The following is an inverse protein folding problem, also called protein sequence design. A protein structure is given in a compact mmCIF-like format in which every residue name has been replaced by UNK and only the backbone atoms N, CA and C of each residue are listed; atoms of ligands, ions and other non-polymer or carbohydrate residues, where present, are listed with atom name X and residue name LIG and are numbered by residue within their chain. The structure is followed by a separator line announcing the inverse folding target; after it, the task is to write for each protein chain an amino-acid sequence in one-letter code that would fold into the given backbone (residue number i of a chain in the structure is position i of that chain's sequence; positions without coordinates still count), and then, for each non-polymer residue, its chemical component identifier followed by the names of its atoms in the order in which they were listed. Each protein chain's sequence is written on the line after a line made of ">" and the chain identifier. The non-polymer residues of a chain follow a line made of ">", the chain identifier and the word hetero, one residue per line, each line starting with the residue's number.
data_IF_751005228688
#
_entry.id   IF_751005228688
#
_cell.length_a   1.000
_cell.length_b   1.000
_cell.length_c   1.000
_cell.angle_alpha   90.00
_cell.angle_beta   90.00
_cell.angle_gamma   90.00
#
_symmetry.space_group_name_H-M   'P 1'
#
loop_
_entity.id
_entity.type
_entity.pdbx_description
1 polymer ?
#
# COMPACT_ATOMS: atom_id res chain seq x y z
N UNK A 1 -21.50 -1.84 -4.83
CA UNK A 1 -21.14 -3.07 -5.04
C UNK A 1 -20.09 -3.85 -4.43
N UNK A 2 -18.87 -3.35 -5.18
CA UNK A 2 -18.09 -3.73 -4.94
C UNK A 2 -17.18 -3.74 -3.59
N UNK A 3 -17.00 -2.53 -2.94
CA UNK A 3 -16.66 -2.43 -1.34
C UNK A 3 -17.22 -3.56 -0.64
N UNK A 4 -18.90 -3.50 -0.97
CA UNK A 4 -19.13 -4.54 0.69
C UNK A 4 -18.81 -5.82 0.73
N UNK A 5 -18.52 -6.17 -0.85
CA UNK A 5 -18.55 -7.50 -0.95
C UNK A 5 -16.50 -7.74 -0.46
N UNK A 6 -15.33 -7.10 -0.90
CA UNK A 6 -14.44 -6.56 -0.06
C UNK A 6 -14.35 -6.85 1.10
N UNK A 7 -15.27 -6.51 2.47
CA UNK A 7 -15.21 -5.78 3.44
C UNK A 7 -15.39 -7.02 4.11
N UNK A 8 -16.53 -8.14 3.34
CA UNK A 8 -17.03 -9.27 3.61
C UNK A 8 -16.01 -10.48 4.01
N UNK A 9 -15.23 -10.32 2.31
CA UNK A 9 -13.97 -11.04 2.59
C UNK A 9 -13.11 -11.13 3.53
N UNK A 10 -13.08 -9.56 3.84
CA UNK A 10 -11.86 -9.31 4.74
C UNK A 10 -12.13 -10.10 6.05
N UNK A 11 -13.70 -9.44 6.62
CA UNK A 11 -13.67 -10.32 7.70
C UNK A 11 -13.60 -11.58 8.00
N UNK A 12 -14.22 -12.31 6.82
CA UNK A 12 -14.22 -13.73 7.03
C UNK A 12 -12.64 -14.20 6.92
N UNK A 13 -11.76 -13.61 6.03
CA UNK A 13 -10.22 -13.83 6.27
C UNK A 13 -9.84 -13.38 7.97
N UNK A 14 -10.18 -12.20 8.08
CA UNK A 14 -9.97 -12.10 9.54
C UNK A 14 -10.38 -12.85 10.83
N UNK A 15 -11.33 -13.33 10.65
CA UNK A 15 -12.20 -14.57 11.26
C UNK A 15 -11.56 -15.43 11.48
N UNK A 16 -11.44 -16.45 9.84
CA UNK A 16 -10.19 -16.97 9.80
C UNK A 16 -8.75 -16.94 10.42
N UNK A 17 -7.86 -15.95 10.35
CA UNK A 17 -6.55 -15.96 11.17
C UNK A 17 -6.82 -15.32 12.49
N UNK A 18 -7.94 -14.55 13.18
CA UNK A 18 -7.95 -15.02 14.47
C UNK A 18 -8.02 -16.36 15.19
N UNK A 19 -9.13 -17.44 14.00
CA UNK A 19 -9.10 -18.71 14.82
C UNK A 19 -7.97 -19.48 15.04
N UNK A 20 -7.03 -18.94 13.83
CA UNK A 20 -6.05 -20.36 13.54
C UNK A 20 -4.52 -19.33 14.47
N UNK A 21 -4.74 -18.20 14.77
CA UNK A 21 -3.49 -18.01 15.61
C UNK A 21 -3.68 -16.03 16.05
N UNK A 22 -4.27 -16.26 17.17
CA UNK A 22 -4.45 -15.18 17.97
C UNK A 22 -3.55 -13.57 18.09
N UNK A 23 -2.44 -14.32 18.38
CA UNK A 23 -1.32 -13.60 18.35
C UNK A 23 -0.33 -12.64 17.05
N UNK A 24 -0.68 -13.55 15.92
CA UNK A 24 -0.81 -13.17 14.43
C UNK A 24 -1.14 -11.56 14.17
N UNK A 25 -0.75 -10.63 13.30
CA UNK A 25 -1.04 -9.48 12.91
C UNK A 25 -2.34 -9.67 11.87
N UNK A 26 -3.15 -10.24 12.63
CA UNK A 26 -4.32 -11.13 11.50
C UNK A 26 -5.06 -9.35 10.93
N UNK A 27 -5.08 -8.26 11.47
CA UNK A 27 -5.91 -6.68 11.14
C UNK A 27 -5.14 -6.38 9.92
N UNK A 28 -4.09 -6.71 9.46
CA UNK A 28 -3.21 -6.48 7.88
C UNK A 28 -4.22 -6.86 7.04
N UNK A 29 -5.14 -7.88 7.20
CA UNK A 29 -6.11 -7.64 5.62
C UNK A 29 -6.75 -6.62 5.61
N UNK A 30 -7.18 -6.00 6.62
CA UNK A 30 -8.44 -5.00 6.76
C UNK A 30 -7.32 -3.86 5.75
N UNK A 31 -6.11 -3.87 6.54
CA UNK A 31 -5.00 -2.48 5.61
C UNK A 31 -4.70 -2.81 4.58
N UNK A 32 -4.58 -3.79 3.36
CA UNK A 32 -4.61 -4.72 2.38
C UNK A 32 -6.33 -4.24 2.12
N UNK A 33 -7.26 -4.47 2.14
CA UNK A 33 -8.54 -3.73 1.58
C UNK A 33 -8.19 -1.88 1.22
N UNK A 34 -8.30 -1.64 1.92
CA UNK A 34 -8.33 0.00 2.45
C UNK A 34 -7.17 0.46 1.24
N UNK A 35 -5.67 -0.17 1.60
CA UNK A 35 -4.79 0.13 0.45
C UNK A 35 -5.38 0.07 -1.13
N UNK A 36 -5.69 -1.26 -1.22
CA UNK A 36 -6.19 -1.54 -2.51
C UNK A 36 -7.49 -0.62 -2.97
N UNK A 37 -7.99 -0.42 -1.90
CA UNK A 37 -9.87 0.80 -2.41
C UNK A 37 -9.10 1.69 -2.52
N UNK A 38 -8.21 2.57 -2.26
CA UNK A 38 -7.24 3.60 -2.25
C UNK A 38 -6.98 3.81 -3.86
N UNK A 39 -5.64 2.78 -3.89
CA UNK A 39 -5.44 3.07 -5.18
C UNK A 39 -6.52 2.73 -6.56
N UNK A 40 -7.27 1.85 -6.52
CA UNK A 40 -8.19 1.44 -7.20
C UNK A 40 -9.16 3.16 -7.52
N UNK A 41 -9.58 3.29 -6.53
CA UNK A 41 -10.47 5.07 -6.56
C UNK A 41 -9.32 5.97 -7.45
N UNK A 42 -8.14 6.04 -6.93
CA UNK A 42 -7.51 7.56 -7.60
C UNK A 42 -6.98 7.18 -8.93
N UNK A 43 -7.06 5.64 -9.34
CA UNK A 43 -6.69 5.40 -10.78
C UNK A 43 -7.96 5.33 -11.81
N UNK A 44 -9.06 5.60 -11.18
CA UNK A 44 -10.43 5.42 -11.66
C UNK A 44 -10.61 7.14 -11.67
N UNK A 45 -10.35 7.81 -11.04
CA UNK A 45 -10.57 9.49 -11.00
C UNK A 45 -9.33 10.22 -12.25
N UNK A 46 -8.49 9.50 -11.95
CA UNK A 46 -7.02 9.76 -12.62
C UNK A 46 -7.09 9.90 -14.06
N UNK A 47 -8.06 8.38 -14.41
CA UNK A 47 -8.15 8.43 -15.95
C UNK A 47 -10.31 8.86 -16.38
N UNK A 48 -10.82 9.06 -14.95
CA UNK A 48 -12.44 9.67 -15.93
C UNK A 48 -13.19 10.81 -15.35
N UNK A 49 -11.81 11.68 -14.38
CA UNK A 49 -12.28 12.63 -13.72
C UNK A 49 -11.67 13.82 -14.20
N UNK A 50 -10.04 13.51 -13.96
CA UNK A 50 -9.06 14.26 -14.38
C UNK A 50 -9.07 15.53 -15.39
N UNK A 51 -9.75 14.99 -16.15
CA UNK A 51 -9.68 15.80 -17.50
C UNK A 51 -11.39 17.18 -17.09
N UNK A 52 -11.73 17.19 -16.18
CA UNK A 52 -13.07 17.45 -15.69
C UNK A 52 -12.48 19.02 -16.16
N UNK A 53 -11.28 19.35 -14.95
CA UNK A 53 -10.68 20.79 -14.91
C UNK A 53 -9.83 20.62 -15.46
N UNK A 54 -9.40 21.19 -16.49
CA UNK A 54 -7.82 20.88 -17.34
C UNK A 54 -6.69 21.01 -16.26
N UNK A 55 -6.50 22.45 -15.72
CA UNK A 55 -5.77 22.93 -15.02
C UNK A 55 -5.05 21.79 -13.68
N UNK A 56 -6.08 21.20 -13.45
CA UNK A 56 -5.80 20.24 -12.02
C UNK A 56 -4.94 18.83 -12.33
N UNK A 57 -5.57 18.84 -14.04
CA UNK A 57 -4.85 17.52 -14.39
C UNK A 57 -3.46 17.23 -14.46
N UNK A 58 -2.57 17.68 -14.54
CA UNK A 58 -1.03 17.80 -13.90
C UNK A 58 -1.00 17.72 -12.33
N UNK A 59 -1.62 18.33 -12.00
CA UNK A 59 -1.46 18.14 -10.20
C UNK A 59 -2.05 16.54 -9.74
N UNK A 60 -3.04 16.00 -10.55
CA UNK A 60 -3.57 15.32 -10.22
C UNK A 60 -2.33 13.92 -10.52
N UNK A 61 -1.89 14.08 -11.67
CA UNK A 61 -1.19 13.27 -12.59
C UNK A 61 0.37 12.82 -11.79
N UNK A 62 0.66 14.20 -10.75
CA UNK A 62 2.07 14.03 -10.44
C UNK A 62 2.05 13.47 -9.13
N UNK A 63 0.08 13.74 -7.98
CA UNK A 63 -0.07 13.71 -7.22
C UNK A 63 -0.10 11.99 -7.23
N UNK A 64 -0.05 11.44 -7.88
CA UNK A 64 -0.51 9.56 -7.98
C UNK A 64 0.87 9.35 -8.46
N UNK A 65 1.34 9.38 -9.61
CA UNK A 65 3.01 9.47 -10.20
C UNK A 65 4.18 9.54 -9.25
N UNK A 66 4.16 10.26 -8.44
CA UNK A 66 5.43 10.50 -7.37
C UNK A 66 5.64 9.83 -6.25
N UNK A 67 4.41 9.39 -5.68
CA UNK A 67 3.92 8.39 -4.51
C UNK A 67 4.42 7.08 -4.95
N UNK A 68 3.48 6.68 -6.16
CA UNK A 68 3.74 5.36 -6.66
C UNK A 68 5.09 4.92 -6.87
N UNK A 69 5.97 5.81 -7.55
CA UNK A 69 7.39 5.79 -7.82
C UNK A 69 8.25 5.95 -6.78
N UNK A 70 7.95 6.40 -5.76
CA UNK A 70 8.81 6.94 -4.46
C UNK A 70 8.79 5.33 -3.75
N UNK A 71 7.07 4.78 -3.45
CA UNK A 71 6.89 3.64 -2.59
C UNK A 71 7.60 2.82 -3.55
N UNK A 72 7.37 2.15 -4.81
CA UNK A 72 8.28 1.08 -6.10
C UNK A 72 9.39 1.08 -5.50
N UNK A 73 10.11 2.26 -5.82
CA UNK A 73 11.76 2.01 -5.71
C UNK A 73 12.16 1.90 -3.53
N UNK A 74 11.29 2.50 -2.42
CA UNK A 74 11.73 2.30 -1.35
C UNK A 74 11.04 0.73 -0.77
N UNK A 75 10.40 -0.06 -1.90
CA UNK A 75 10.56 -1.13 -1.15
C UNK A 75 11.65 -2.16 -2.01
N UNK A 76 11.96 -2.09 -3.40
CA UNK A 76 13.57 -2.55 -4.26
C UNK A 76 14.35 -2.10 -3.12
N UNK A 77 14.38 -1.17 -1.85
CA UNK A 77 16.00 -0.57 -1.50
C UNK A 77 15.67 -1.19 -0.21
N UNK A 78 14.23 -1.46 0.70
CA UNK A 78 14.16 -2.00 1.61
C UNK A 78 14.61 -3.45 1.44
N UNK A 79 13.67 -3.91 0.55
CA UNK A 79 14.45 -5.50 0.02
C UNK A 79 15.87 -6.02 0.06
N UNK A 80 16.42 -5.16 -0.81
CA UNK A 80 17.81 -4.84 -1.00
C UNK A 80 19.01 -5.13 0.80
N UNK A 81 18.48 -3.63 1.21
CA UNK A 81 19.19 -3.60 2.70
C UNK A 81 18.75 -4.87 3.76
N UNK A 82 17.54 -5.42 3.22
CA UNK A 82 17.64 -6.86 4.14
C UNK A 82 18.60 -7.73 3.65
N UNK A 83 18.69 -8.29 2.49
CA UNK A 83 19.25 -8.39 1.43
C UNK A 83 20.53 -9.10 2.06
N UNK A 84 21.31 -7.41 2.16
CA UNK A 84 23.01 -7.49 2.10
C UNK A 84 23.28 -6.71 3.10
N UNK A 85 22.67 -6.02 3.58
CA UNK A 85 22.97 -5.31 4.88
C UNK A 85 22.49 -5.30 6.21
N UNK A 86 21.57 -5.75 6.81
CA UNK A 86 20.78 -6.00 8.04
C UNK A 86 21.50 -5.81 9.39
N UNK A 87 20.42 -5.88 10.05
CA UNK A 87 21.08 -5.20 11.55
C UNK A 87 22.31 -6.68 11.93
N UNK A 88 22.29 -7.54 11.78
CA UNK A 88 22.83 -8.65 11.74
C UNK A 88 23.02 -9.51 10.66
N UNK A 89 24.21 -10.86 10.73
CA UNK A 89 24.27 -12.02 9.88
C UNK A 89 23.30 -13.30 10.04
N UNK A 90 22.61 -13.34 10.97
CA UNK A 90 21.38 -13.62 11.62
C UNK A 90 20.20 -13.54 10.68
N UNK A 91 19.96 -12.47 10.93
CA UNK A 91 18.51 -11.96 10.23
C UNK A 91 18.63 -12.05 9.34
N UNK A 92 20.34 -11.38 8.47
CA UNK A 92 20.25 -11.41 6.87
C UNK A 92 19.74 -12.88 6.42
N UNK A 93 20.60 -13.93 6.51
CA UNK A 93 20.85 -15.61 6.37
C UNK A 93 19.42 -15.54 6.76
N UNK A 94 18.52 -15.68 7.64
CA UNK A 94 16.86 -16.11 7.73
C UNK A 94 16.03 -15.50 6.78
N UNK A 95 16.48 -14.06 6.45
CA UNK A 95 15.36 -13.80 5.68
C UNK A 95 16.20 -13.77 3.96
N UNK A 96 17.26 -14.51 3.64
CA UNK A 96 17.98 -14.77 2.32
C UNK A 96 17.19 -16.05 2.05
N UNK A 97 16.96 -16.92 3.40
CA UNK A 97 16.48 -18.07 3.41
C UNK A 97 14.92 -18.65 2.87
N UNK A 98 14.04 -17.29 3.35
CA UNK A 98 12.84 -17.23 3.49
C UNK A 98 12.64 -16.56 2.18
N UNK A 99 13.29 -15.98 1.68
CA UNK A 99 12.95 -15.08 0.32
C UNK A 99 13.42 -16.47 -1.10
N UNK A 100 14.89 -16.81 -0.78
CA UNK A 100 14.59 -17.79 -1.99
C UNK A 100 13.75 -19.10 -1.84
N UNK A 101 13.00 -19.39 -0.59
CA UNK A 101 11.82 -20.28 -0.50
C UNK A 101 10.38 -19.57 -0.88
N UNK A 102 10.37 -18.26 -0.87
CA UNK A 102 8.88 -17.57 -1.37
C UNK A 102 9.22 -16.33 -2.38
N UNK A 103 10.03 -16.56 -3.33
CA UNK A 103 10.58 -15.88 -4.01
C UNK A 103 9.09 -15.02 -5.24
N UNK A 104 8.70 -16.09 -5.17
CA UNK A 104 6.93 -15.19 -6.54
C UNK A 104 6.01 -14.73 -5.31
N UNK A 105 6.06 -14.91 -4.10
CA UNK A 105 5.16 -14.13 -3.19
C UNK A 105 5.94 -12.68 -2.99
N UNK A 106 7.13 -13.05 -2.51
CA UNK A 106 8.15 -11.58 -2.26
C UNK A 106 8.15 -10.42 -3.52
N UNK A 107 8.23 -11.07 -4.65
CA UNK A 107 8.01 -9.87 -5.72
C UNK A 107 6.58 -9.92 -6.23
N UNK A 108 5.52 -10.33 -5.83
CA UNK A 108 4.36 -9.92 -5.79
C UNK A 108 4.03 -9.15 -4.73
N UNK A 109 4.72 -8.57 -3.31
CA UNK A 109 4.40 -8.29 -2.70
C UNK A 109 5.44 -7.01 -2.61
N UNK A 110 6.14 -6.71 -3.60
CA UNK A 110 7.05 -5.71 -3.72
C UNK A 110 7.08 -4.81 -4.71
N UNK A 111 5.80 -5.38 -6.31
CA UNK A 111 5.16 -5.03 -6.84
C UNK A 111 3.99 -4.29 -6.51
N UNK A 112 3.16 -4.77 -4.95
CA UNK A 112 1.92 -4.11 -4.89
C UNK A 112 2.62 -2.85 -3.79
N UNK A 113 3.61 -3.61 -3.23
CA UNK A 113 4.38 -1.97 -2.59
C UNK A 113 4.33 -0.78 -2.97
N UNK A 114 4.34 -0.69 -4.51
CA UNK A 114 4.22 0.34 -5.25
C UNK A 114 3.13 1.29 -5.12
N UNK A 115 1.97 0.60 -5.11
CA UNK A 115 1.02 1.25 -4.75
C UNK A 115 1.03 1.75 -3.02
N UNK A 116 1.21 0.68 -2.33
CA UNK A 116 1.59 1.61 -0.85
C UNK A 116 2.67 0.71 0.02
N UNK A 117 3.74 0.97 -0.10
CA UNK A 117 5.00 0.13 1.16
C UNK A 117 4.33 -0.76 2.37
N UNK A 118 3.36 -0.33 2.53
CA UNK A 118 2.82 -1.75 4.08
C UNK A 118 2.71 -3.03 3.00
N UNK A 119 2.43 -2.88 1.87
CA UNK A 119 2.22 -4.28 1.53
C UNK A 119 3.40 -4.87 1.67
N UNK A 120 4.62 -4.53 2.19
CA UNK A 120 5.92 -6.13 2.60
C UNK A 120 5.66 -5.90 3.92
N UNK A 121 4.92 -5.29 5.16
CA UNK A 121 4.27 -5.52 6.24
C UNK A 121 3.52 -6.85 6.23
N UNK A 122 3.05 -7.01 5.27
CA UNK A 122 1.78 -8.28 4.98
C UNK A 122 2.82 -10.02 4.74
N UNK A 123 4.27 -9.09 4.44
CA UNK A 123 4.94 -10.54 4.76
C UNK A 123 5.59 -10.88 6.10
N UNK A 124 5.50 -10.04 6.87
CA UNK A 124 6.11 -9.83 8.38
C UNK A 124 4.73 -10.20 9.51
N UNK A 125 3.37 -10.18 8.71
CA UNK A 125 2.29 -10.33 9.77
C UNK A 125 2.41 -11.85 10.61
N UNK A 126 2.76 -12.37 10.36
CA UNK A 126 2.61 -14.18 10.89
C UNK A 126 1.13 -14.73 10.67
N UNK A 127 0.22 -14.08 9.33
CA UNK A 127 -1.00 -14.19 9.07
C UNK A 127 -1.23 -16.06 9.27
N UNK A 128 -2.65 -16.13 9.90
CA UNK A 128 -2.67 -18.08 9.63
C UNK A 128 -1.40 -19.09 9.74
N UNK A 129 -0.43 -18.24 10.42
CA UNK A 129 0.59 -19.10 10.28
C UNK A 129 1.42 -19.87 9.11
N UNK A 130 0.88 -19.29 8.18
CA UNK A 130 1.81 -19.63 7.05
C UNK A 130 2.96 -19.00 7.00
N UNK A 131 3.76 -19.81 6.47
CA UNK A 131 5.90 -19.28 6.19
C UNK A 131 5.53 -18.08 5.21
N UNK A 132 4.95 -17.87 4.24
CA UNK A 132 4.97 -17.07 2.96
C UNK A 132 4.75 -15.77 4.37
N UNK A 133 3.82 -15.90 5.13
CA UNK A 133 3.94 -13.94 5.75
C UNK A 133 4.79 -13.68 7.19
N UNK A 134 5.78 -15.10 7.41
CA UNK A 134 6.56 -15.21 8.04
C UNK A 134 7.91 -14.76 8.39
N UNK A 135 8.23 -14.01 7.46
CA UNK A 135 9.66 -12.98 6.82
C UNK A 135 10.25 -12.27 8.06
N UNK A 136 11.09 -12.24 8.43
CA UNK A 136 11.56 -11.39 9.47
C UNK A 136 12.69 -10.06 8.75
N UNK A 137 11.92 -9.37 8.96
CA UNK A 137 12.85 -7.66 8.44
C UNK A 137 13.56 -7.46 9.79
N UNK A 138 14.35 -7.01 9.42
CA UNK A 138 15.31 -6.34 10.01
C UNK A 138 14.85 -4.75 10.55
N UNK A 139 15.38 -4.66 12.05
CA UNK A 139 14.97 -3.23 12.35
C UNK A 139 14.51 -1.52 11.48
N UNK A 140 16.21 -1.83 10.59
CA UNK A 140 15.91 -0.68 9.88
C UNK A 140 15.43 -0.75 8.74
N UNK A 141 15.16 -1.83 7.87
CA UNK A 141 14.07 -2.34 6.93
C UNK A 141 12.89 -1.81 7.72
N UNK A 142 12.20 -2.05 8.91
CA UNK A 142 10.68 -2.10 9.52
C UNK A 142 10.45 -0.58 9.60
N UNK A 143 11.53 0.58 10.08
CA UNK A 143 12.03 1.56 10.31
C UNK A 143 11.66 2.63 8.57
N UNK A 144 11.84 2.22 7.95
CA UNK A 144 12.36 2.64 6.78
C UNK A 144 10.67 2.72 6.02
N UNK A 145 10.22 1.44 6.25
CA UNK A 145 8.73 1.05 5.49
C UNK A 145 7.89 1.96 6.61
N UNK A 146 8.01 2.21 7.92
CA UNK A 146 7.21 2.94 8.61
C UNK A 146 7.38 4.60 8.50
N UNK A 147 8.78 4.95 8.44
CA UNK A 147 8.98 6.43 7.96
C UNK A 147 8.41 6.51 6.23
N UNK A 148 8.35 5.73 5.30
CA UNK A 148 7.81 6.02 3.84
C UNK A 148 6.53 6.18 4.26
N UNK A 149 5.63 5.12 4.49
CA UNK A 149 4.35 5.22 4.76
C UNK A 149 4.19 6.42 5.36
N UNK A 150 4.51 7.22 6.58
CA UNK A 150 4.15 8.42 7.49
C UNK A 150 4.47 9.63 5.97
N UNK A 151 5.77 9.67 5.26
CA UNK A 151 6.00 10.66 4.64
C UNK A 151 4.72 10.57 3.40
N UNK A 152 4.44 9.59 2.62
CA UNK A 152 3.49 9.10 1.98
C UNK A 152 2.15 9.87 1.80
N UNK A 153 1.74 9.78 2.98
CA UNK A 153 0.39 10.62 3.77
C UNK A 153 0.50 11.69 3.05
N UNK A 154 1.78 13.03 3.37
CA UNK A 154 1.80 14.27 3.04
C UNK A 154 1.79 14.44 1.51
N UNK A 155 1.96 13.37 0.60
CA UNK A 155 2.83 13.60 -0.17
C UNK A 155 1.45 12.77 -1.38
N UNK A 156 0.96 12.30 -1.18
CA UNK A 156 -0.12 11.58 -1.64
C UNK A 156 -1.69 12.19 -0.89
N UNK A 157 -2.33 11.63 -0.03
CA UNK A 157 -3.29 11.55 0.90
C UNK A 157 -3.73 13.48 0.69
N UNK A 158 -2.63 13.78 1.45
CA UNK A 158 -3.57 15.17 1.30
C UNK A 158 -3.63 16.27 0.05
N UNK A 159 -2.76 16.21 -0.34
CA UNK A 159 -2.84 16.92 -2.15
C UNK A 159 -3.79 15.98 -2.99
N UNK A 160 -3.89 14.75 -2.62
CA UNK A 160 -5.03 14.03 -3.67
C UNK A 160 -6.61 14.60 -2.81
N UNK A 161 -6.54 14.38 -1.91
CA UNK A 161 -7.88 14.85 -1.17
C UNK A 161 -8.42 16.34 -1.08
N UNK A 162 -7.12 17.40 -1.33
CA UNK A 162 -7.09 18.89 -1.98
C UNK A 162 -7.89 18.58 -3.09
N UNK A 163 -7.28 18.16 -3.85
CA UNK A 163 -7.05 18.36 -5.53
C UNK A 163 -8.58 17.62 -5.49
N UNK A 164 -8.95 16.54 -4.92
CA UNK A 164 -10.70 16.10 -5.32
C UNK A 164 -11.65 17.30 -4.74
N UNK A 165 -11.58 17.85 -3.85
CA UNK A 165 -12.48 19.15 -2.85
C UNK A 165 -12.47 20.08 -4.39
N UNK A 166 -11.18 20.33 -4.65
CA UNK A 166 -11.52 21.70 -5.72
C UNK A 166 -11.89 21.32 -7.07
N UNK A 167 -11.94 19.84 -7.64
CA UNK A 167 -12.84 19.38 -8.51
C UNK A 167 -14.50 19.44 -8.44
N UNK A 168 -14.73 18.63 -7.26
CA UNK A 168 -15.92 18.85 -6.70
C UNK A 168 -16.93 20.29 -6.27
N UNK A 169 -15.97 21.02 -5.86
CA UNK A 169 -16.52 22.57 -5.79
C UNK A 169 -16.56 23.44 -6.91
N UNK A 170 -15.68 22.57 -8.39
CA UNK A 170 -15.84 23.46 -9.43
C UNK A 170 -16.65 22.83 -10.41
N UNK A 171 -17.13 22.07 -10.14
CA UNK A 171 -18.19 21.29 -10.70
C UNK A 171 -19.74 21.43 -10.19
N UNK A 172 -19.90 21.66 -8.93
CA UNK A 172 -20.71 22.09 -8.48
C UNK A 172 -21.07 23.65 -8.49
N UNK A 173 -20.22 24.58 -9.01
CA UNK A 173 -20.20 25.96 -9.30
C UNK A 173 -21.04 25.73 -10.74
N UNK A 174 -20.31 25.03 -12.02
CA UNK A 174 -20.79 25.24 -13.01
C UNK A 174 -22.18 24.54 -13.11
N UNK A 175 -22.56 23.82 -12.40
CA UNK A 175 -24.33 23.51 -12.61
C UNK A 175 -25.26 24.38 -12.00
N UNK A 176 -24.77 25.33 -11.25
CA UNK A 176 -25.15 26.49 -10.51
C UNK A 176 -25.28 27.62 -11.48
N UNK A 177 -24.28 28.01 -12.24
CA UNK A 177 -24.67 28.52 -13.39
C UNK A 177 -25.19 28.41 -14.68
N UNK A 178 -25.44 27.32 -14.69
CA UNK A 178 -26.29 26.59 -16.10
C UNK A 178 -27.84 26.25 -15.78
N UNK A 179 -28.24 26.46 -14.60
CA UNK A 179 -29.81 26.38 -13.99
C UNK A 179 -30.00 27.90 -13.80
#
# INVERSE_FOLDING_TARGET
>A
MGIGVALILALAFWIFGICKDRTANNFIIFNCVVILYDFVFELAFLINNSRDVEFLFLPTLIAFCVPLTVNFMMAFITIIIQCFIADNKTERIEFQKWFKDHLRFAAIMTILAGADINFLRLMNSKFGRFEMFSCKFSRTAMKIIVLVEFFNSFIEDIPQFTIQIFILCNTYFHLYLIC
#
